data_IF_475667666612
#
_entry.id   IF_475667666612
#
_cell.length_a   1.000
_cell.length_b   1.000
_cell.length_c   1.000
_cell.angle_alpha   90.00
_cell.angle_beta   90.00
_cell.angle_gamma   90.00
#
_symmetry.space_group_name_H-M   'P 1'
#
loop_
_entity.id
_entity.type
_entity.pdbx_description
1 polymer ?
#
# COMPACT_ATOMS: atom_id res chain seq x y z
N UNK A 1 -12.51 -19.12 -26.95
CA UNK A 1 -11.53 -18.87 -27.47
C UNK A 1 -10.61 -17.53 -26.98
N UNK A 2 -9.58 -18.01 -26.36
CA UNK A 2 -8.82 -17.10 -25.23
C UNK A 2 -8.10 -16.05 -25.91
N UNK A 3 -8.83 -14.59 -26.25
CA UNK A 3 -7.97 -13.35 -26.80
C UNK A 3 -6.73 -13.24 -25.82
N UNK A 4 -5.84 -13.86 -26.41
CA UNK A 4 -4.46 -13.18 -26.17
C UNK A 4 -4.16 -12.04 -26.92
N UNK A 5 -3.61 -11.04 -25.98
CA UNK A 5 -3.50 -9.91 -25.81
C UNK A 5 -2.03 -10.02 -27.02
N UNK A 6 -2.53 -8.82 -28.43
CA UNK A 6 -1.29 -9.39 -29.89
C UNK A 6 -0.69 -8.55 -29.65
N UNK A 7 -0.85 -7.59 -28.56
CA UNK A 7 0.06 -6.21 -27.96
C UNK A 7 0.06 -5.75 -26.57
N UNK A 8 1.65 -6.05 -26.25
CA UNK A 8 2.15 -5.93 -24.71
C UNK A 8 2.74 -4.89 -24.74
N UNK A 9 2.79 -3.62 -24.26
CA UNK A 9 3.30 -2.29 -23.92
C UNK A 9 4.17 -2.18 -25.32
N UNK A 10 3.09 -1.69 -26.18
CA UNK A 10 3.31 -1.32 -27.73
C UNK A 10 4.28 -2.47 -28.58
N UNK A 11 4.54 -3.77 -27.60
CA UNK A 11 5.07 -4.63 -28.78
C UNK A 11 4.01 -5.65 -29.31
N UNK A 12 4.34 -6.09 -30.51
CA UNK A 12 3.71 -6.86 -31.61
C UNK A 12 4.39 -8.45 -31.13
N UNK A 13 3.20 -9.44 -30.16
CA UNK A 13 3.82 -10.56 -29.62
C UNK A 13 4.02 -11.70 -30.81
N UNK A 14 3.02 -11.12 -31.63
CA UNK A 14 2.79 -12.25 -32.76
C UNK A 14 4.24 -12.37 -33.39
N UNK A 15 4.97 -11.28 -34.39
CA UNK A 15 5.87 -10.43 -35.23
C UNK A 15 7.19 -10.76 -34.17
N UNK A 16 7.18 -11.08 -32.83
CA UNK A 16 8.69 -11.18 -32.29
C UNK A 16 9.39 -12.24 -32.73
N UNK A 17 10.88 -11.67 -33.12
CA UNK A 17 12.01 -12.54 -33.58
C UNK A 17 12.13 -13.96 -33.04
N UNK A 18 12.86 -15.22 -34.03
CA UNK A 18 13.22 -16.19 -33.55
C UNK A 18 14.49 -16.17 -33.86
N UNK A 19 15.62 -16.57 -32.68
CA UNK A 19 17.12 -16.89 -32.91
C UNK A 19 16.93 -18.49 -33.08
N UNK A 20 17.72 -18.68 -34.16
CA UNK A 20 18.53 -20.10 -33.93
C UNK A 20 19.45 -20.35 -32.90
N UNK A 21 19.85 -21.78 -32.72
CA UNK A 21 20.88 -21.81 -31.55
C UNK A 21 22.26 -21.64 -32.17
N UNK A 22 22.47 -21.17 -33.55
CA UNK A 22 23.55 -21.05 -34.20
C UNK A 22 23.84 -19.36 -33.74
N UNK A 23 22.79 -18.53 -34.13
CA UNK A 23 22.75 -17.23 -34.07
C UNK A 23 22.44 -16.56 -32.60
N UNK A 24 22.16 -17.28 -31.66
CA UNK A 24 22.02 -17.01 -30.36
C UNK A 24 23.80 -17.18 -29.95
N UNK A 25 24.34 -18.19 -30.48
CA UNK A 25 26.11 -18.45 -30.47
C UNK A 25 26.84 -16.91 -30.62
N UNK A 26 26.79 -16.46 -32.01
CA UNK A 26 27.21 -15.58 -32.67
C UNK A 26 26.67 -14.17 -31.64
N UNK A 27 25.71 -14.38 -31.29
CA UNK A 27 25.03 -13.19 -31.03
C UNK A 27 25.81 -12.43 -29.59
N UNK A 28 26.10 -13.89 -28.66
CA UNK A 28 26.55 -13.89 -27.67
C UNK A 28 28.35 -14.05 -27.72
N UNK A 29 28.90 -14.63 -28.19
CA UNK A 29 30.12 -13.44 -28.75
C UNK A 29 30.49 -11.92 -28.88
N UNK A 30 29.53 -11.78 -29.87
CA UNK A 30 29.60 -10.23 -30.09
C UNK A 30 29.24 -9.40 -28.70
N UNK A 31 28.30 -9.91 -28.10
CA UNK A 31 27.99 -9.41 -26.45
C UNK A 31 29.18 -9.72 -25.49
N UNK A 32 29.95 -10.47 -25.70
CA UNK A 32 31.18 -10.85 -24.69
C UNK A 32 32.24 -9.31 -25.57
N UNK A 33 32.26 -9.46 -26.51
CA UNK A 33 32.98 -8.11 -26.89
C UNK A 33 32.50 -6.93 -26.99
N UNK A 34 31.72 -6.38 -26.30
CA UNK A 34 30.43 -5.18 -25.99
C UNK A 34 29.66 -4.53 -26.84
N UNK A 35 29.22 -5.03 -27.74
CA UNK A 35 28.22 -5.05 -28.54
C UNK A 35 26.78 -4.84 -28.39
N UNK A 36 26.75 -3.64 -28.47
CA UNK A 36 25.08 -3.35 -27.75
C UNK A 36 23.97 -3.23 -28.48
N UNK A 37 24.20 -3.34 -29.62
CA UNK A 37 23.34 -4.01 -30.59
C UNK A 37 22.61 -5.37 -30.90
N UNK A 38 23.80 -5.76 -30.86
CA UNK A 38 23.72 -7.42 -30.63
C UNK A 38 23.24 -7.85 -28.92
N UNK A 39 23.44 -6.97 -28.13
CA UNK A 39 22.85 -7.28 -26.50
C UNK A 39 21.07 -7.10 -26.86
N UNK A 40 20.61 -5.87 -27.96
CA UNK A 40 19.58 -5.58 -27.92
C UNK A 40 18.63 -6.35 -29.01
N UNK A 41 19.53 -7.16 -29.84
CA UNK A 41 19.03 -8.39 -31.02
C UNK A 41 18.21 -9.53 -29.73
N UNK A 42 19.41 -9.93 -29.70
CA UNK A 42 19.58 -10.87 -27.89
C UNK A 42 18.26 -10.65 -27.60
N UNK A 43 18.35 -9.62 -27.09
CA UNK A 43 16.96 -9.43 -25.72
C UNK A 43 15.65 -9.62 -26.56
N UNK A 44 15.67 -8.68 -27.81
CA UNK A 44 13.72 -9.33 -28.46
C UNK A 44 13.37 -10.62 -29.06
N UNK A 45 14.99 -11.17 -29.48
CA UNK A 45 14.58 -12.98 -29.77
C UNK A 45 14.24 -13.16 -28.15
N UNK A 46 14.73 -13.23 -27.23
CA UNK A 46 14.25 -13.92 -25.79
C UNK A 46 13.26 -13.54 -25.29
N UNK A 47 12.26 -12.37 -25.88
CA UNK A 47 11.01 -12.01 -25.53
C UNK A 47 9.98 -12.98 -25.08
N UNK A 48 9.95 -13.62 -26.31
CA UNK A 48 8.75 -15.29 -26.25
C UNK A 48 9.25 -15.90 -25.10
N UNK A 49 10.10 -16.09 -24.27
CA UNK A 49 10.62 -16.84 -23.05
C UNK A 49 9.81 -15.87 -21.99
N UNK A 50 9.78 -14.85 -21.68
CA UNK A 50 9.84 -13.97 -20.89
C UNK A 50 7.77 -14.07 -21.01
N UNK A 51 7.15 -13.98 -21.75
CA UNK A 51 5.58 -13.91 -22.19
C UNK A 51 5.03 -15.67 -22.06
N UNK A 52 6.02 -17.12 -22.15
CA UNK A 52 5.67 -17.92 -21.65
C UNK A 52 5.58 -18.12 -20.23
N UNK A 53 6.82 -17.51 -19.85
CA UNK A 53 7.03 -17.24 -17.74
C UNK A 53 5.31 -16.54 -17.91
N UNK A 54 5.40 -15.47 -18.12
CA UNK A 54 4.01 -14.62 -17.79
C UNK A 54 2.53 -15.45 -17.67
N UNK A 55 2.59 -16.42 -18.46
CA UNK A 55 1.14 -17.37 -18.75
C UNK A 55 0.92 -17.79 -16.96
N UNK A 56 1.63 -18.00 -16.52
CA UNK A 56 1.83 -18.73 -14.76
C UNK A 56 1.32 -17.61 -14.05
N UNK A 57 1.57 -16.32 -14.12
CA UNK A 57 1.14 -15.56 -13.44
C UNK A 57 -0.18 -14.71 -13.76
N UNK A 58 -0.60 -15.27 -14.66
CA UNK A 58 -1.59 -14.19 -15.12
C UNK A 58 -2.83 -14.55 -14.33
N UNK A 59 -3.31 -14.94 -13.12
CA UNK A 59 -4.47 -15.27 -12.47
C UNK A 59 -3.86 -13.84 -11.25
N UNK A 60 -3.31 -13.10 -10.94
CA UNK A 60 -2.98 -12.16 -9.62
C UNK A 60 -3.84 -10.95 -9.45
N UNK A 61 -4.72 -10.46 -10.79
CA UNK A 61 -4.76 -9.19 -10.43
C UNK A 61 -4.39 -8.15 -10.95
N UNK A 62 -2.97 -8.35 -11.59
CA UNK A 62 -1.91 -7.46 -12.13
C UNK A 62 -2.04 -7.56 -13.24
N UNK A 63 -1.55 -5.61 -13.96
CA UNK A 63 -1.74 -5.68 -14.99
C UNK A 63 -0.54 -5.96 -15.75
N UNK A 64 -0.82 -7.45 -17.25
CA UNK A 64 -0.14 -8.07 -18.05
C UNK A 64 0.97 -7.19 -18.24
N UNK A 65 0.50 -6.02 -18.49
CA UNK A 65 2.04 -5.00 -19.50
C UNK A 65 3.14 -4.56 -17.88
N UNK A 66 3.11 -4.63 -17.00
CA UNK A 66 3.81 -4.17 -15.73
C UNK A 66 4.58 -5.87 -15.16
N UNK A 67 3.54 -7.06 -15.53
CA UNK A 67 4.42 -7.98 -15.20
C UNK A 67 5.47 -8.31 -17.02
N UNK A 68 4.98 -7.73 -17.63
CA UNK A 68 5.48 -8.79 -18.67
C UNK A 68 7.08 -7.43 -18.70
N UNK A 69 6.86 -6.03 -18.29
CA UNK A 69 8.52 -5.34 -17.94
C UNK A 69 9.38 -5.81 -16.99
N UNK A 70 8.48 -6.04 -15.82
CA UNK A 70 9.55 -6.69 -14.80
C UNK A 70 10.05 -8.09 -15.03
N UNK A 71 9.28 -9.30 -15.94
CA UNK A 71 9.79 -10.24 -16.86
C UNK A 71 11.18 -9.37 -17.51
N UNK A 72 10.93 -8.70 -18.27
CA UNK A 72 11.82 -8.30 -19.27
C UNK A 72 13.26 -7.43 -18.30
N UNK A 73 12.89 -7.13 -17.20
CA UNK A 73 13.91 -7.14 -16.19
C UNK A 73 14.76 -8.07 -15.94
N UNK A 74 13.97 -9.16 -15.89
CA UNK A 74 14.78 -10.56 -15.27
C UNK A 74 15.38 -10.88 -15.95
N UNK A 75 14.84 -10.76 -17.46
CA UNK A 75 16.05 -11.44 -18.99
C UNK A 75 16.85 -10.63 -18.96
N UNK A 76 17.19 -9.37 -18.45
CA UNK A 76 18.05 -8.10 -19.25
C UNK A 76 18.76 -8.67 -17.97
N UNK A 77 18.67 -8.78 -16.52
CA UNK A 77 19.57 -9.36 -15.93
C UNK A 77 20.04 -10.49 -15.92
N UNK A 78 19.52 -11.52 -16.23
CA UNK A 78 20.14 -12.97 -16.75
C UNK A 78 21.08 -13.34 -17.67
N UNK A 79 20.51 -11.89 -18.69
CA UNK A 79 21.65 -11.95 -19.91
C UNK A 79 22.95 -11.40 -19.39
N UNK A 80 22.67 -10.74 -18.98
CA UNK A 80 24.14 -9.70 -18.25
C UNK A 80 25.23 -10.76 -17.29
N UNK A 81 24.24 -11.85 -16.57
CA UNK A 81 25.07 -12.47 -15.76
C UNK A 81 24.91 -13.86 -16.24
N UNK A 82 24.60 -14.12 -17.33
CA UNK A 82 24.97 -15.50 -18.08
C UNK A 82 26.34 -15.99 -17.89
N UNK A 83 26.90 -17.26 -17.87
CA UNK A 83 27.84 -17.65 -18.53
C UNK A 83 27.79 -18.86 -19.01
N UNK A 84 28.19 -19.11 -20.45
CA UNK A 84 27.92 -19.98 -21.47
C UNK A 84 28.79 -21.05 -20.98
N UNK A 85 29.86 -21.28 -20.31
CA UNK A 85 30.75 -21.91 -20.10
C UNK A 85 30.44 -23.32 -18.67
N UNK A 86 29.41 -22.91 -18.37
CA UNK A 86 28.40 -23.47 -17.67
C UNK A 86 27.57 -24.88 -18.03
N UNK A 87 27.97 -25.24 -19.46
CA UNK A 87 27.29 -26.05 -19.94
C UNK A 87 25.56 -26.09 -20.00
N UNK A 88 24.94 -25.30 -19.61
CA UNK A 88 23.57 -25.10 -19.28
C UNK A 88 22.87 -24.01 -20.66
N UNK A 89 21.47 -24.85 -21.19
CA UNK A 89 21.07 -23.61 -21.99
C UNK A 89 20.60 -22.08 -21.47
N UNK A 90 20.70 -21.52 -21.78
CA UNK A 90 20.30 -19.62 -21.33
C UNK A 90 19.09 -20.33 -20.81
N UNK A 91 17.92 -20.60 -21.42
CA UNK A 91 16.65 -20.60 -21.00
C UNK A 91 16.26 -21.28 -19.35
N UNK A 92 17.24 -22.10 -19.49
CA UNK A 92 17.16 -22.66 -18.14
C UNK A 92 17.84 -21.87 -16.95
N UNK A 93 18.47 -21.25 -16.89
CA UNK A 93 19.34 -19.78 -16.50
C UNK A 93 18.26 -18.72 -16.58
N UNK A 94 17.87 -18.37 -17.50
CA UNK A 94 16.77 -17.26 -17.47
C UNK A 94 15.59 -17.57 -17.13
N UNK A 95 14.69 -18.45 -16.67
CA UNK A 95 13.28 -18.54 -16.53
C UNK A 95 13.57 -18.72 -14.75
N UNK A 96 14.30 -18.82 -14.11
CA UNK A 96 13.84 -19.03 -12.69
C UNK A 96 14.35 -17.65 -12.13
N UNK A 97 15.37 -16.68 -13.13
CA UNK A 97 15.51 -15.40 -12.86
C UNK A 97 14.56 -14.34 -12.74
N UNK A 98 14.14 -15.37 -14.24
CA UNK A 98 12.33 -13.96 -14.58
C UNK A 98 11.53 -14.14 -13.56
N UNK A 99 11.07 -15.83 -12.87
CA UNK A 99 9.99 -16.28 -11.91
C UNK A 99 10.83 -15.31 -10.51
N UNK A 100 12.19 -15.33 -10.60
CA UNK A 100 12.02 -14.53 -9.68
C UNK A 100 12.57 -13.14 -9.14
N UNK A 101 12.09 -12.26 -10.52
CA UNK A 101 11.54 -10.67 -10.67
C UNK A 101 10.26 -10.65 -10.28
N UNK A 102 9.48 -11.44 -10.37
CA UNK A 102 7.97 -11.75 -10.53
C UNK A 102 7.27 -11.30 -9.68
N UNK A 103 8.30 -12.66 -9.05
CA UNK A 103 7.35 -13.02 -7.58
C UNK A 103 7.92 -11.94 -6.46
N UNK A 104 9.04 -11.26 -6.89
CA UNK A 104 9.92 -10.52 -5.82
C UNK A 104 9.10 -8.83 -6.01
N UNK A 105 8.66 -8.60 -7.53
CA UNK A 105 7.87 -7.19 -7.78
C UNK A 105 5.65 -7.43 -7.08
N UNK A 106 5.49 -8.85 -7.55
CA UNK A 106 4.02 -9.02 -6.78
C UNK A 106 3.93 -9.28 -5.44
N UNK A 107 5.10 -9.47 -4.66
CA UNK A 107 5.41 -9.74 -3.24
C UNK A 107 5.27 -8.27 -2.56
N UNK A 108 6.08 -7.46 -3.41
CA UNK A 108 6.43 -5.70 -3.01
C UNK A 108 5.61 -5.04 -3.13
N UNK A 109 4.53 -5.63 -4.34
CA UNK A 109 3.47 -4.17 -4.92
C UNK A 109 1.86 -4.59 -5.22
N UNK A 110 1.69 -6.25 -4.53
CA UNK A 110 0.32 -6.29 -4.85
C UNK A 110 -0.51 -6.00 -3.76
N UNK A 111 -0.40 -5.22 -2.41
CA UNK A 111 -0.66 -4.82 -1.32
C UNK A 111 -0.94 -3.55 -1.29
N UNK A 112 -1.84 -2.74 -0.99
CA UNK A 112 -2.03 -1.38 -0.78
C UNK A 112 -1.30 -1.02 0.35
N UNK A 113 -1.16 -2.15 1.59
CA UNK A 113 -0.80 -1.87 2.85
C UNK A 113 0.32 -2.71 2.74
N UNK A 114 1.45 -2.13 3.22
CA UNK A 114 2.50 -2.69 2.79
C UNK A 114 2.75 -3.70 4.43
N UNK A 115 2.81 -4.88 4.14
CA UNK A 115 3.30 -6.06 5.10
C UNK A 115 4.55 -6.37 5.20
N UNK A 116 4.97 -6.62 6.88
CA UNK A 116 6.22 -7.27 7.29
C UNK A 116 6.33 -8.29 6.09
N UNK A 117 7.77 -8.70 5.51
CA UNK A 117 7.96 -10.39 5.41
C UNK A 117 7.74 -11.20 6.58
N UNK A 118 7.91 -11.21 7.11
CA UNK A 118 8.23 -11.96 8.56
C UNK A 118 6.49 -12.10 9.14
N UNK A 119 5.53 -11.17 9.12
CA UNK A 119 3.94 -11.15 9.23
C UNK A 119 3.87 -12.42 7.87
N UNK A 120 3.98 -12.20 7.05
CA UNK A 120 3.36 -12.93 5.66
C UNK A 120 4.50 -14.30 5.46
N UNK A 121 4.89 -14.60 5.86
CA UNK A 121 5.62 -15.79 6.17
C UNK A 121 4.85 -16.49 6.92
N UNK A 122 4.60 -15.83 8.22
CA UNK A 122 3.58 -16.36 9.44
C UNK A 122 2.46 -16.82 8.97
N UNK A 123 1.93 -15.93 8.32
CA UNK A 123 0.30 -16.08 7.42
C UNK A 123 0.40 -17.13 6.86
N UNK A 124 1.53 -16.97 5.86
CA UNK A 124 1.60 -18.12 4.61
C UNK A 124 1.88 -19.60 5.49
N UNK A 125 2.35 -19.85 6.53
CA UNK A 125 2.80 -20.97 6.88
C UNK A 125 1.23 -21.45 7.51
N UNK A 126 0.08 -20.88 8.75
CA UNK A 126 -1.00 -20.82 8.61
C UNK A 126 -1.78 -21.03 7.94
N UNK A 127 -2.00 -20.75 6.14
CA UNK A 127 -2.97 -20.92 5.67
C UNK A 127 -2.34 -22.61 5.11
N UNK A 128 -1.16 -23.04 4.58
CA UNK A 128 -0.51 -24.46 4.28
C UNK A 128 -1.21 -25.35 5.60
N UNK A 129 -0.83 -24.68 6.46
CA UNK A 129 -1.15 -25.55 7.53
C UNK A 129 -2.93 -26.16 7.78
N UNK A 130 -3.75 -24.77 7.20
CA UNK A 130 -5.18 -24.91 7.29
C UNK A 130 -5.30 -25.90 5.99
N UNK A 131 -4.81 -25.68 5.41
CA UNK A 131 -5.28 -26.56 3.66
C UNK A 131 -4.55 -27.73 3.92
N UNK A 132 -3.61 -28.38 4.75
CA UNK A 132 -3.21 -29.25 4.79
C UNK A 132 -4.08 -30.35 5.96
N UNK A 133 -4.83 -29.70 6.93
CA UNK A 133 -5.98 -30.05 7.89
C UNK A 133 -6.59 -30.49 7.50
N UNK A 134 -7.11 -29.40 6.28
CA UNK A 134 -8.60 -29.71 5.97
C UNK A 134 -8.36 -31.10 4.42
N UNK A 135 -7.53 -31.17 4.02
CA UNK A 135 -6.82 -32.23 3.06
C UNK A 135 -7.23 -33.73 3.94
N UNK A 136 -7.08 -34.17 5.48
CA UNK A 136 -6.96 -35.18 6.30
C UNK A 136 -7.99 -35.17 6.96
N UNK A 137 -8.78 -33.52 7.62
CA UNK A 137 -10.30 -33.68 8.29
C UNK A 137 -11.39 -33.58 7.65
N UNK A 138 -12.89 -34.27 8.12
CA UNK A 138 -14.03 -33.82 7.49
C UNK A 138 -14.26 -32.72 7.88
N UNK A 139 -13.96 -32.09 9.09
CA UNK A 139 -14.68 -30.64 9.93
C UNK A 139 -13.18 -30.16 9.64
N UNK A 140 -13.81 -28.67 9.70
CA UNK A 140 -13.25 -27.35 9.42
C UNK A 140 -12.48 -27.46 11.00
N UNK A 141 -11.04 -26.84 10.54
CA UNK A 141 -10.16 -27.14 11.28
C UNK A 141 -10.40 -25.89 12.10
N UNK A 142 -9.84 -25.96 13.48
CA UNK A 142 -10.00 -24.32 14.61
C UNK A 142 -8.78 -23.99 14.82
N UNK A 143 -8.86 -22.61 14.92
CA UNK A 143 -7.36 -21.32 15.08
C UNK A 143 -6.32 -22.06 15.37
N UNK A 144 -6.87 -23.13 16.84
CA UNK A 144 -5.41 -23.81 17.76
C UNK A 144 -5.01 -25.12 17.41
N UNK A 145 -5.52 -25.93 16.27
CA UNK A 145 -4.96 -26.64 15.70
C UNK A 145 -4.73 -25.84 14.17
N UNK A 146 -4.53 -24.86 13.65
CA UNK A 146 -4.28 -24.59 12.63
C UNK A 146 -2.77 -23.76 13.15
N UNK A 147 -2.28 -23.52 14.45
CA UNK A 147 -1.46 -22.78 15.11
C UNK A 147 -0.29 -24.14 15.33
N UNK A 148 -1.12 -24.89 16.01
CA UNK A 148 -0.25 -26.08 16.59
C UNK A 148 0.37 -27.06 15.69
N UNK A 149 -0.45 -26.85 14.22
CA UNK A 149 0.13 -27.78 12.54
C UNK A 149 1.13 -26.50 12.45
N UNK A 150 1.07 -25.54 12.63
CA UNK A 150 2.47 -24.26 11.90
C UNK A 150 3.24 -24.05 12.75
N UNK A 151 3.11 -24.40 13.85
CA UNK A 151 4.12 -24.26 15.17
C UNK A 151 4.57 -23.06 15.26
N UNK A 152 3.33 -22.03 15.47
CA UNK A 152 2.88 -20.92 15.73
C UNK A 152 2.14 -20.61 16.97
N UNK A 153 2.49 -19.57 18.09
CA UNK A 153 1.23 -18.91 18.64
C UNK A 153 0.35 -18.69 18.12
N UNK A 154 -0.83 -18.91 18.66
CA UNK A 154 -2.10 -18.22 18.32
C UNK A 154 -2.64 -16.82 17.95
N UNK A 155 -1.95 -16.61 18.72
CA UNK A 155 -2.04 -14.92 18.98
C UNK A 155 -1.34 -14.05 17.50
N UNK A 156 0.05 -14.40 17.31
CA UNK A 156 0.93 -14.53 15.89
C UNK A 156 0.33 -14.98 14.83
N UNK A 157 -0.45 -15.84 15.08
CA UNK A 157 -1.19 -16.44 13.61
C UNK A 157 -2.14 -15.95 13.25
N UNK A 158 -3.12 -15.36 14.57
CA UNK A 158 -4.26 -14.35 14.55
C UNK A 158 -4.17 -12.96 13.87
N UNK A 159 -2.95 -12.45 14.38
CA UNK A 159 -2.65 -11.25 14.01
C UNK A 159 -1.57 -10.75 12.37
N UNK A 160 -1.23 -12.09 12.30
CA UNK A 160 -0.66 -12.45 10.59
C UNK A 160 -1.42 -12.34 9.41
N UNK A 161 -2.95 -12.99 10.29
CA UNK A 161 -4.19 -13.65 9.10
C UNK A 161 -4.62 -12.38 9.09
N UNK A 162 -4.61 -11.35 9.87
CA UNK A 162 -5.32 -10.15 9.95
C UNK A 162 -4.78 -9.05 8.91
N UNK A 163 -3.30 -9.03 8.82
CA UNK A 163 -2.27 -8.41 8.23
C UNK A 163 -2.84 -8.53 6.82
N UNK A 164 -3.14 -9.63 6.59
CA UNK A 164 -2.98 -10.31 5.47
C UNK A 164 -4.39 -9.92 4.46
N UNK A 165 -5.41 -9.05 5.03
CA UNK A 165 -6.47 -9.20 4.29
C UNK A 165 -6.88 -7.95 3.58
N UNK A 166 -7.06 -8.13 2.60
CA UNK A 166 -7.10 -6.95 1.74
C UNK A 166 -8.25 -5.84 1.79
N UNK A 167 -7.72 -4.82 1.71
CA UNK A 167 -8.60 -3.59 2.33
C UNK A 167 -9.80 -3.16 1.51
N UNK A 168 -11.42 -2.78 1.82
CA UNK A 168 -12.27 -2.83 1.45
C UNK A 168 -12.33 -1.00 1.26
N UNK A 169 -13.09 -1.56 -0.54
CA UNK A 169 -13.22 0.26 -1.15
C UNK A 169 -14.61 0.79 -0.59
N UNK A 170 -13.94 2.27 -0.32
CA UNK A 170 -14.79 3.18 0.04
C UNK A 170 -16.13 3.07 -0.73
N UNK A 171 -15.74 3.02 -2.35
CA UNK A 171 -16.80 3.21 -2.90
C UNK A 171 -17.89 1.81 -3.11
N UNK A 172 -17.48 0.75 -2.70
CA UNK A 172 -18.44 -1.06 -2.83
C UNK A 172 -19.02 -0.34 -2.45
N UNK A 173 -20.30 -1.08 -2.83
CA UNK A 173 -21.78 -0.82 -2.69
C UNK A 173 -22.22 -1.71 -1.67
N UNK A 174 -22.78 -1.10 -0.18
CA UNK A 174 -23.39 -1.86 1.27
C UNK A 174 -25.02 -2.64 0.81
N UNK A 175 -25.66 -1.79 -0.31
CA UNK A 175 -27.08 -1.86 -0.09
C UNK A 175 -27.42 -1.04 -1.65
N UNK A 176 -28.11 -2.10 -3.15
CA UNK A 176 -28.42 -1.48 -4.12
C UNK A 176 -29.83 -2.18 -4.61
N UNK A 177 -30.94 -1.27 -3.73
CA UNK A 177 -32.35 -1.81 -3.91
C UNK A 177 -33.07 -1.23 -5.57
N UNK A 178 -32.19 -0.49 -6.04
CA UNK A 178 -32.96 0.21 -7.45
C UNK A 178 -33.10 1.46 -7.29
N UNK A 179 -32.70 1.92 -5.95
CA UNK A 179 -32.45 3.39 -5.53
C UNK A 179 -30.83 3.93 -5.87
N UNK A 180 -31.18 4.85 -4.54
CA UNK A 180 -29.49 5.37 -4.16
C UNK A 180 -28.94 4.42 -3.74
N UNK A 181 -27.35 4.21 -4.54
CA UNK A 181 -26.59 3.21 -4.11
C UNK A 181 -25.83 3.68 -2.87
N UNK A 182 -26.27 2.75 -1.48
CA UNK A 182 -25.35 3.28 -0.40
C UNK A 182 -24.00 2.42 -0.50
N UNK A 183 -23.08 3.34 -0.47
CA UNK A 183 -21.58 3.06 -0.08
C UNK A 183 -20.72 2.77 1.38
N UNK A 184 -19.84 1.99 1.53
CA UNK A 184 -19.07 2.24 2.26
C UNK A 184 -18.65 3.68 3.37
N UNK A 185 -18.38 4.21 2.16
CA UNK A 185 -17.64 6.08 2.75
C UNK A 185 -19.20 6.76 3.47
N UNK A 186 -20.75 6.08 3.06
CA UNK A 186 -21.63 7.01 3.88
C UNK A 186 -21.98 6.48 5.19
N UNK A 187 -21.36 5.04 5.53
CA UNK A 187 -21.42 4.84 7.04
C UNK A 187 -20.10 5.24 7.31
N UNK A 188 -19.26 5.98 7.11
CA UNK A 188 -17.86 6.33 7.81
C UNK A 188 -18.53 7.76 8.52
N UNK A 189 -18.37 8.00 9.73
CA UNK A 189 -19.05 9.53 10.23
C UNK A 189 -17.56 9.91 10.35
N UNK A 190 -17.12 11.45 10.07
CA UNK A 190 -16.70 12.44 10.44
C UNK A 190 -16.18 12.40 11.84
N UNK A 191 -15.75 11.77 12.61
CA UNK A 191 -15.24 12.19 14.05
C UNK A 191 -14.87 13.46 14.33
N UNK A 192 -13.99 14.38 13.61
CA UNK A 192 -13.88 15.94 13.67
C UNK A 192 -14.33 17.07 13.65
N UNK A 193 -15.33 16.71 12.62
CA UNK A 193 -16.42 17.10 12.21
C UNK A 193 -17.96 17.08 12.70
N UNK A 194 -18.20 16.72 14.02
CA UNK A 194 -18.86 16.49 14.75
C UNK A 194 -20.04 17.84 15.16
N UNK A 195 -21.16 17.82 14.84
CA UNK A 195 -22.08 18.83 15.28
C UNK A 195 -21.84 19.29 16.45
N UNK A 196 -21.73 18.68 17.59
CA UNK A 196 -21.30 19.02 18.77
C UNK A 196 -20.07 20.11 18.78
N UNK A 197 -19.07 19.96 17.91
CA UNK A 197 -18.11 20.65 18.25
C UNK A 197 -18.11 22.12 17.44
N UNK A 198 -19.05 21.75 16.67
CA UNK A 198 -19.53 23.64 15.79
C UNK A 198 -20.69 24.04 16.37
N UNK A 199 -21.52 23.43 17.30
CA UNK A 199 -22.41 24.43 18.35
C UNK A 199 -21.23 24.65 19.10
N UNK A 200 -20.85 23.92 19.83
CA UNK A 200 -19.34 24.73 20.78
C UNK A 200 -18.67 25.76 20.12
N UNK A 201 -18.08 25.68 19.39
CA UNK A 201 -17.20 26.63 18.73
C UNK A 201 -18.55 28.29 18.48
N UNK A 202 -19.50 28.01 18.05
CA UNK A 202 -20.50 29.01 17.85
C UNK A 202 -20.98 29.25 18.92
N UNK A 203 -21.40 28.56 20.17
CA UNK A 203 -21.64 29.17 21.72
C UNK A 203 -20.38 29.98 21.70
N UNK A 204 -19.09 29.50 21.79
CA UNK A 204 -18.16 29.87 22.46
C UNK A 204 -17.46 31.50 21.86
N UNK A 205 -17.88 31.45 20.05
CA UNK A 205 -17.86 32.70 19.51
C UNK A 205 -18.70 33.78 20.17
N UNK A 206 -20.09 33.65 19.99
CA UNK A 206 -21.24 34.46 20.72
C UNK A 206 -20.28 35.05 21.92
N UNK A 207 -20.24 33.44 23.05
CA UNK A 207 -19.96 34.07 24.54
C UNK A 207 -18.63 35.33 24.31
N UNK A 208 -17.91 35.04 23.63
CA UNK A 208 -16.58 36.02 23.21
C UNK A 208 -17.25 37.70 22.54
N UNK A 209 -18.33 37.76 22.35
CA UNK A 209 -18.95 38.98 21.70
C UNK A 209 -19.06 39.81 22.78
N UNK A 210 -19.64 38.67 23.53
CA UNK A 210 -20.45 39.86 25.15
C UNK A 210 -19.29 40.20 26.00
N UNK A 211 -18.35 40.01 25.96
CA UNK A 211 -16.73 40.37 26.99
C UNK A 211 -16.50 42.08 26.48
N UNK A 212 -15.86 42.75 27.28
CA UNK A 212 -15.52 43.81 27.44
C UNK A 212 -13.83 43.80 26.60
N UNK A 213 -14.57 45.02 26.02
CA UNK A 213 -12.91 44.79 24.92
C UNK A 213 -11.43 44.22 25.54
N UNK A 214 -11.31 44.55 26.84
CA UNK A 214 -10.20 44.49 27.44
C UNK A 214 -10.16 42.76 27.45
N UNK A 215 -11.30 42.32 28.20
CA UNK A 215 -11.39 41.16 28.51
C UNK A 215 -11.05 40.03 27.19
N UNK A 216 -11.80 40.80 25.63
CA UNK A 216 -11.53 39.71 24.91
C UNK A 216 -10.25 39.84 24.10
N UNK A 217 -9.66 41.12 23.87
CA UNK A 217 -8.06 41.00 24.27
C UNK A 217 -7.07 40.50 24.92
N UNK A 218 -7.27 40.07 25.81
CA UNK A 218 -6.92 39.13 27.13
C UNK A 218 -7.28 37.50 26.59
N UNK A 219 -8.55 37.75 26.52
CA UNK A 219 -8.52 36.05 25.97
C UNK A 219 -8.58 35.60 24.47
N UNK A 220 -7.90 36.60 23.36
CA UNK A 220 -7.29 36.45 22.63
C UNK A 220 -6.43 35.95 22.06
N UNK A 221 -4.86 36.87 23.06
CA UNK A 221 -3.31 36.95 23.53
C UNK A 221 -3.26 35.66 24.26
N UNK A 222 -3.87 35.27 25.27
CA UNK A 222 -3.68 33.69 25.81
C UNK A 222 -4.21 32.72 25.27
N UNK A 223 -5.69 32.48 25.26
CA UNK A 223 -6.02 31.26 24.03
C UNK A 223 -5.89 31.07 22.87
N UNK A 224 -5.38 31.75 22.00
CA UNK A 224 -4.87 31.72 20.31
C UNK A 224 -3.89 32.17 19.65
N UNK A 225 -3.78 33.38 20.74
CA UNK A 225 -1.92 33.37 20.32
C UNK A 225 -1.02 32.62 21.67
N UNK A 226 -1.79 32.14 22.29
CA UNK A 226 -0.70 31.06 23.00
C UNK A 226 0.22 31.67 24.32
N UNK A 227 0.50 32.87 24.83
CA UNK A 227 1.30 33.80 25.10
C UNK A 227 1.10 33.55 26.65
N UNK A 228 1.88 33.83 27.32
CA UNK A 228 1.69 33.98 28.86
C UNK A 228 1.11 34.88 29.28
N UNK A 229 0.80 35.50 30.80
CA UNK A 229 0.38 36.15 31.47
C UNK A 229 1.10 37.42 31.77
N UNK A 230 2.26 36.72 31.89
CA UNK A 230 3.15 38.00 32.13
C UNK A 230 3.61 38.75 30.31
N UNK A 231 3.75 38.00 29.36
CA UNK A 231 3.88 38.69 27.96
C UNK A 231 2.46 39.52 27.44
N UNK A 232 1.42 39.22 28.22
CA UNK A 232 -0.34 39.46 28.26
C UNK A 232 -0.08 41.02 28.64
N UNK A 233 0.33 41.06 30.26
CA UNK A 233 0.54 42.19 31.04
C UNK A 233 1.56 43.27 30.76
N UNK A 234 2.72 42.99 29.87
CA UNK A 234 3.47 43.19 29.16
C UNK A 234 3.03 44.18 27.93
N UNK A 235 1.88 43.53 27.46
CA UNK A 235 1.54 43.89 25.88
C UNK A 235 0.51 45.17 25.92
N UNK A 236 -0.18 44.44 26.97
CA UNK A 236 -1.71 45.63 27.92
C UNK A 236 -1.13 46.64 28.39
N UNK A 237 0.33 46.60 28.89
CA UNK A 237 0.71 47.40 30.19
C UNK A 237 -0.10 47.80 31.72
N UNK A 238 -0.58 46.53 31.93
CA UNK A 238 -1.37 46.28 32.97
C UNK A 238 -0.43 45.23 33.82
N UNK A 239 -0.38 45.01 35.23
CA UNK A 239 -0.19 44.01 36.39
C UNK A 239 -0.70 42.81 36.21
N UNK A 240 0.40 41.49 35.95
CA UNK A 240 0.16 40.49 35.79
C UNK A 240 -1.44 39.61 36.52
N UNK A 241 -0.81 40.27 37.99
CA UNK A 241 -2.44 40.08 38.77
C UNK A 241 -4.09 41.08 37.86
N UNK A 242 -3.68 41.75 37.74
CA UNK A 242 -4.97 42.14 36.67
C UNK A 242 -5.63 41.09 35.52
N UNK A 243 -4.21 41.03 34.70
CA UNK A 243 -4.36 39.84 34.03
C UNK A 243 -5.36 38.82 34.19
N UNK A 244 -4.63 37.92 34.93
CA UNK A 244 -5.22 36.78 35.90
C UNK A 244 -6.77 37.27 36.41
N UNK A 245 -6.97 38.12 37.12
CA UNK A 245 -8.28 38.21 37.60
C UNK A 245 -9.30 38.75 36.64
N UNK A 246 -8.87 39.40 35.39
CA UNK A 246 -9.80 39.69 34.69
C UNK A 246 -10.37 38.17 33.41
N UNK A 247 -8.93 37.49 33.05
CA UNK A 247 -8.75 36.24 32.81
C UNK A 247 -10.09 35.32 33.69
N UNK A 248 -10.16 35.22 34.74
CA UNK A 248 -11.00 34.64 35.61
C UNK A 248 -12.37 35.33 35.46
N UNK A 249 -12.74 36.47 35.27
CA UNK A 249 -13.88 36.98 35.51
C UNK A 249 -14.12 36.70 33.82
N UNK A 250 -13.78 37.08 32.58
CA UNK A 250 -13.64 36.18 31.73
C UNK A 250 -14.48 35.03 31.42
N UNK A 251 -13.37 34.36 31.58
CA UNK A 251 -13.95 32.78 32.23
C UNK A 251 -15.31 32.18 33.14
N UNK A 252 -15.89 32.98 33.82
CA UNK A 252 -16.64 33.02 34.63
C UNK A 252 -17.83 33.43 33.83
N UNK A 253 -17.54 34.55 33.58
CA UNK A 253 -18.54 35.18 32.35
C UNK A 253 -19.11 34.30 31.17
N UNK A 254 -18.42 33.96 30.26
CA UNK A 254 -18.53 32.49 29.51
C UNK A 254 -19.27 31.49 29.44
N UNK A 255 -18.32 30.95 30.59
CA UNK A 255 -19.08 29.79 31.63
C UNK A 255 -20.65 29.98 31.36
N UNK A 256 -21.16 31.48 32.28
CA UNK A 256 -22.55 30.94 32.23
C UNK A 256 -23.59 31.47 30.23
N UNK A 257 -22.68 31.37 29.68
CA UNK A 257 -23.51 31.57 28.02
C UNK A 257 -23.49 30.42 27.59
N UNK A 258 -22.15 29.44 28.43
CA UNK A 258 -22.36 27.90 27.18
C UNK A 258 -22.69 27.24 28.31
N UNK A 259 -23.31 26.89 29.40
CA UNK A 259 -24.05 26.30 30.21
C UNK A 259 -25.97 26.69 29.99
#
# INVERSE_FOLDING_TARGET
>A
MSTYKVEICGVNTAKLPLLSDEEKNELWDKIKAGDAQARETYIKGNLRLVLSVLKRFSGHGENLDDLFQIGCIGLIKSIDNFDPTMNVKFSTYAVPMIIGELRRYLRDTSSSIRISRSLRDTAYKAIVAKENLLRTSVTEPTMDEIAAAAGIPVEDMIYALDAMQSPLSLYDPIYNDGGDTLYVMDQISDKKNKEENWVEHLSLSEAMKHLNKRENEIMSLRFFEGKTQMEVAGEIAISQAQVSRLEKNALKYMKKYIL
#
